data_IF_634695519658
#
_entry.id   IF_634695519658
#
_cell.length_a   1.000
_cell.length_b   1.000
_cell.length_c   1.000
_cell.angle_alpha   90.00
_cell.angle_beta   90.00
_cell.angle_gamma   90.00
#
_symmetry.space_group_name_H-M   'P 1'
#
loop_
_entity.id
_entity.type
_entity.pdbx_description
1 polymer ?
#
# COMPACT_ATOMS: atom_id res chain seq x y z
N UNK A 1 -17.48 3.61 -22.21
CA UNK A 1 -16.58 3.79 -21.00
C UNK A 1 -17.09 2.49 -20.03
N UNK A 2 -16.61 1.60 -19.79
CA UNK A 2 -16.85 0.39 -18.82
C UNK A 2 -16.17 1.01 -17.18
N UNK A 3 -17.29 0.73 -16.21
CA UNK A 3 -16.40 0.66 -15.18
C UNK A 3 -16.91 -0.53 -14.12
N UNK A 4 -16.00 -0.94 -13.58
CA UNK A 4 -15.98 -2.18 -12.63
C UNK A 4 -15.20 -1.40 -11.46
N UNK A 5 -16.48 -2.07 -10.01
CA UNK A 5 -16.00 -1.92 -8.67
C UNK A 5 -14.68 -2.59 -8.31
N UNK A 6 -14.19 -1.92 -7.28
CA UNK A 6 -12.76 -2.62 -6.94
C UNK A 6 -12.64 -2.65 -5.39
N UNK A 7 -12.02 -3.34 -5.15
CA UNK A 7 -11.45 -3.02 -3.43
C UNK A 7 -10.83 -2.14 -2.86
N UNK A 8 -10.79 -1.53 -1.61
CA UNK A 8 -10.55 -0.75 -0.89
C UNK A 8 -10.06 -1.09 0.36
N UNK A 9 -9.20 -0.75 0.79
CA UNK A 9 -8.59 -0.10 2.19
C UNK A 9 -7.59 1.31 2.53
N UNK A 10 -8.12 1.90 3.71
CA UNK A 10 -7.57 3.19 4.26
C UNK A 10 -6.96 2.84 5.18
N UNK A 11 -5.47 2.53 5.48
CA UNK A 11 -4.75 2.46 6.60
C UNK A 11 -3.86 3.36 7.16
N UNK A 12 -4.16 3.92 8.28
CA UNK A 12 -3.46 4.48 8.75
C UNK A 12 -1.98 4.17 9.31
N UNK A 13 -1.20 3.89 9.00
CA UNK A 13 0.39 3.39 9.66
C UNK A 13 1.50 4.56 10.05
N UNK A 14 1.42 5.59 10.78
CA UNK A 14 2.17 6.49 10.97
C UNK A 14 3.16 5.56 11.31
N UNK A 15 3.53 4.98 12.05
CA UNK A 15 4.77 3.70 12.68
C UNK A 15 5.54 3.14 11.08
N UNK A 16 5.21 3.40 9.36
CA UNK A 16 5.87 3.00 8.37
C UNK A 16 6.51 4.07 8.31
N UNK A 17 6.02 5.63 8.46
CA UNK A 17 6.23 6.57 7.99
C UNK A 17 7.34 7.31 8.97
N UNK A 18 7.40 6.68 9.88
CA UNK A 18 8.39 7.09 10.88
C UNK A 18 9.90 6.14 10.89
N UNK A 19 9.37 4.82 10.01
CA UNK A 19 10.80 3.62 9.65
C UNK A 19 11.53 4.64 8.78
N UNK A 20 12.80 4.49 9.24
CA UNK A 20 14.04 4.79 7.96
C UNK A 20 14.17 4.02 6.89
N UNK A 21 13.79 3.04 6.71
CA UNK A 21 13.67 1.71 5.38
C UNK A 21 12.44 2.02 4.96
N UNK A 22 11.42 2.41 5.35
CA UNK A 22 9.80 2.54 4.27
C UNK A 22 10.14 3.91 3.87
N UNK A 23 11.33 4.91 4.89
CA UNK A 23 11.44 6.29 3.95
C UNK A 23 12.17 5.75 3.09
N UNK A 24 13.41 5.35 2.99
CA UNK A 24 14.12 5.09 1.70
C UNK A 24 13.90 4.27 0.69
N UNK A 25 12.87 3.48 0.64
CA UNK A 25 11.81 3.06 0.00
C UNK A 25 10.83 3.70 -0.71
N UNK A 26 10.27 4.92 0.18
CA UNK A 26 9.56 5.86 -0.84
C UNK A 26 10.20 6.76 -1.22
N UNK A 27 11.31 7.34 -1.11
CA UNK A 27 12.29 8.38 -1.80
C UNK A 27 12.97 7.39 -2.47
N UNK A 28 12.76 6.61 -3.23
CA UNK A 28 13.88 6.34 -4.19
C UNK A 28 13.37 6.36 -5.51
N UNK A 29 13.97 6.33 -6.56
CA UNK A 29 13.60 6.87 -8.40
C UNK A 29 12.80 5.71 -8.33
N UNK A 30 12.17 4.62 -7.97
CA UNK A 30 11.30 3.62 -8.39
C UNK A 30 9.87 4.89 -8.44
N UNK A 31 9.17 4.88 -9.41
CA UNK A 31 7.89 5.27 -9.32
C UNK A 31 6.76 4.49 -8.70
N UNK A 32 5.90 5.67 -7.65
CA UNK A 32 5.01 5.26 -6.82
C UNK A 32 3.39 6.24 -6.97
N UNK A 33 2.68 5.46 -6.64
CA UNK A 33 1.28 6.17 -6.61
C UNK A 33 1.21 6.95 -5.25
N UNK A 34 2.21 8.19 -5.57
CA UNK A 34 1.83 9.23 -4.08
C UNK A 34 1.92 10.59 -4.24
N UNK A 35 1.29 11.14 -3.23
CA UNK A 35 1.47 12.81 -3.38
C UNK A 35 2.75 13.12 -2.45
N UNK A 36 3.94 12.09 -1.86
CA UNK A 36 5.13 12.29 -1.39
C UNK A 36 5.67 12.81 -2.67
N UNK A 37 6.73 14.06 -2.62
CA UNK A 37 7.46 14.65 -3.61
C UNK A 37 8.92 14.82 -3.36
N UNK A 38 8.88 14.30 -2.61
CA UNK A 38 10.73 14.36 -1.60
C UNK A 38 10.70 15.45 -0.62
N UNK A 39 11.61 15.28 0.50
CA UNK A 39 11.52 16.11 1.53
C UNK A 39 11.27 15.50 3.23
N UNK A 40 10.25 16.44 3.57
CA UNK A 40 9.47 15.79 4.97
C UNK A 40 8.70 15.03 4.36
N UNK A 41 8.27 13.75 4.96
CA UNK A 41 7.26 13.30 5.47
C UNK A 41 6.23 13.47 6.55
N UNK A 42 4.80 14.22 5.77
CA UNK A 42 3.85 14.51 6.72
C UNK A 42 2.63 14.01 6.39
N UNK A 43 1.26 14.36 6.70
CA UNK A 43 -0.04 13.86 7.09
C UNK A 43 -0.62 13.72 5.08
N UNK A 44 0.91 14.81 3.77
CA UNK A 44 0.24 14.49 2.69
C UNK A 44 0.64 13.65 1.67
N UNK A 45 1.96 12.71 2.43
CA UNK A 45 2.68 11.82 1.50
C UNK A 45 2.17 10.73 1.58
N UNK A 46 0.91 10.16 1.23
CA UNK A 46 0.02 9.27 1.18
C UNK A 46 0.78 7.70 0.19
N UNK A 47 0.76 6.75 0.00
CA UNK A 47 1.29 6.08 -0.77
C UNK A 47 -0.18 5.44 -0.88
N UNK A 48 -0.13 5.04 -2.53
CA UNK A 48 -0.92 3.60 -2.67
C UNK A 48 -0.41 2.80 -3.95
N UNK A 49 -0.94 1.32 -2.64
CA UNK A 49 -0.14 0.18 -3.39
C UNK A 49 -1.71 -0.99 -4.14
N UNK A 50 -0.93 -1.28 -4.94
CA UNK A 50 -1.63 -2.36 -5.36
C UNK A 50 -1.69 -4.21 -4.74
N UNK A 51 -2.01 -4.78 -4.25
CA UNK A 51 -1.59 -5.83 -3.42
C UNK A 51 -3.09 -6.88 -4.58
N UNK A 52 -2.39 -7.93 -5.49
CA UNK A 52 -2.58 -9.09 -6.27
C UNK A 52 -3.84 -9.92 -5.24
N UNK A 53 -4.80 -10.39 -5.60
CA UNK A 53 -5.97 -11.34 -5.44
C UNK A 53 -5.68 -12.29 -4.93
N UNK A 54 -4.22 -12.94 -5.40
CA UNK A 54 -3.62 -14.72 -4.74
C UNK A 54 -3.79 -14.30 -3.55
N UNK A 55 -3.46 -13.32 -3.01
CA UNK A 55 -2.49 -12.56 -1.70
C UNK A 55 -1.49 -13.37 -1.50
N UNK A 56 -0.79 -13.93 -2.13
CA UNK A 56 0.19 -14.76 -2.20
C UNK A 56 1.79 -13.65 -1.86
N UNK A 57 1.76 -12.59 -1.99
CA UNK A 57 2.51 -11.53 -1.58
C UNK A 57 3.42 -11.02 -3.13
N UNK A 58 2.67 -11.18 -3.67
CA UNK A 58 2.65 -10.26 -5.30
C UNK A 58 1.75 -8.51 -5.40
N UNK A 59 2.14 -8.00 -5.74
CA UNK A 59 1.59 -6.69 -6.36
C UNK A 59 2.55 -5.61 -6.64
N UNK A 60 2.14 -4.25 -6.97
CA UNK A 60 2.75 -2.96 -7.77
C UNK A 60 3.96 -2.76 -7.08
N UNK A 61 3.98 -3.09 -5.55
CA UNK A 61 5.45 -2.12 -4.61
C UNK A 61 5.87 -3.60 -4.00
N UNK A 62 6.17 -4.31 -4.11
CA UNK A 62 6.39 -6.06 -3.66
C UNK A 62 7.91 -5.81 -3.35
N UNK A 63 8.38 -4.79 -4.20
CA UNK A 63 9.46 -4.15 -3.81
C UNK A 63 10.56 -3.51 -2.46
N UNK A 64 9.06 -2.78 -1.63
CA UNK A 64 9.13 -2.42 -0.71
C UNK A 64 9.31 -3.42 0.38
N UNK A 65 10.26 -3.02 1.49
CA UNK A 65 10.83 -3.88 3.05
C UNK A 65 9.64 -4.69 3.35
N UNK A 66 10.39 -5.91 3.54
CA UNK A 66 9.33 -7.05 3.46
C UNK A 66 7.85 -6.97 4.63
N UNK A 67 8.98 -6.25 6.04
CA UNK A 67 7.68 -6.39 6.77
C UNK A 67 6.72 -5.72 6.48
N UNK A 68 6.60 -4.59 5.85
CA UNK A 68 5.57 -3.65 5.61
C UNK A 68 4.38 -4.01 4.74
N UNK A 69 5.11 -4.98 3.40
CA UNK A 69 4.50 -5.24 2.35
C UNK A 69 3.84 -6.82 3.23
N UNK A 70 4.46 -7.68 4.01
CA UNK A 70 3.78 -8.85 4.59
C UNK A 70 2.49 -8.43 4.99
N UNK A 71 2.68 -7.12 6.05
CA UNK A 71 1.86 -6.93 6.96
C UNK A 71 0.18 -6.18 6.12
N UNK A 72 0.87 -5.60 4.91
CA UNK A 72 -0.14 -4.72 3.66
C UNK A 72 -0.99 -6.16 3.82
N UNK A 73 -0.13 -6.97 2.84
CA UNK A 73 -1.21 -8.18 2.74
C UNK A 73 -1.83 -9.27 3.37
N UNK A 74 -0.99 -9.45 4.80
CA UNK A 74 -1.95 -9.70 6.11
C UNK A 74 -2.94 -9.27 6.73
N UNK A 75 -3.41 -7.47 6.06
CA UNK A 75 -4.61 -6.86 6.09
C UNK A 75 -5.24 -7.09 5.46
N UNK A 76 -5.08 -7.04 4.01
CA UNK A 76 -6.13 -7.78 2.94
C UNK A 76 -6.41 -9.31 3.46
N UNK A 77 -5.95 -9.92 3.85
CA UNK A 77 -6.32 -11.34 4.15
C UNK A 77 -7.18 -11.35 5.07
N UNK A 78 -6.85 -10.64 5.99
CA UNK A 78 -7.76 -10.72 7.04
C UNK A 78 -9.25 -10.04 6.62
N UNK A 79 -9.21 -8.79 6.01
CA UNK A 79 -10.41 -8.11 5.57
C UNK A 79 -11.02 -8.97 4.29
N UNK A 80 -10.28 -9.54 3.63
CA UNK A 80 -11.01 -9.93 2.30
C UNK A 80 -11.34 -11.31 1.91
N UNK A 81 -10.50 -11.73 2.74
CA UNK A 81 -10.09 -13.70 2.82
C UNK A 81 -9.28 -14.19 1.19
N UNK A 82 -9.49 -15.45 1.46
CA UNK A 82 -8.68 -15.90 0.20
C UNK A 82 -9.65 -16.73 -0.65
N UNK A 83 -10.17 -16.05 -1.81
CA UNK A 83 -10.58 -16.41 -2.97
C UNK A 83 -12.00 -15.64 -3.35
N UNK A 84 -12.20 -14.64 -4.42
CA UNK A 84 -13.29 -14.21 -5.11
C UNK A 84 -13.10 -13.78 -6.49
N UNK A 85 -12.25 -14.41 -7.23
CA UNK A 85 -12.49 -14.53 -9.01
C UNK A 85 -13.30 -13.41 -9.48
N UNK A 86 -12.33 -12.19 -9.18
CA UNK A 86 -12.18 -11.05 -9.73
C UNK A 86 -10.56 -10.40 -10.59
N UNK A 87 -10.85 -9.83 -11.30
CA UNK A 87 -9.76 -9.35 -12.28
C UNK A 87 -9.10 -8.34 -11.86
N UNK A 88 -8.97 -7.36 -10.60
CA UNK A 88 -8.58 -6.41 -9.93
C UNK A 88 -7.83 -6.29 -9.11
N UNK A 89 -6.74 -5.42 -9.02
CA UNK A 89 -6.06 -5.50 -7.81
C UNK A 89 -6.86 -5.00 -6.42
N UNK A 90 -6.56 -5.61 -5.47
CA UNK A 90 -6.89 -4.11 -3.70
C UNK A 90 -5.97 -3.47 -3.94
N UNK A 91 -6.93 -2.07 -3.77
CA UNK A 91 -6.23 -0.69 -3.58
C UNK A 91 -5.89 -0.87 -2.07
N UNK A 92 -4.59 -0.17 -2.03
CA UNK A 92 -4.69 -0.03 -0.11
C UNK A 92 -3.58 1.03 -0.36
N UNK A 93 -4.29 2.56 0.60
CA UNK A 93 -4.40 3.98 0.40
C UNK A 93 -3.33 3.85 2.31
N UNK A 94 -2.09 3.82 2.31
CA UNK A 94 -1.13 4.47 3.99
C UNK A 94 -1.35 5.81 4.02
N UNK A 95 -2.11 5.98 5.34
CA UNK A 95 -1.79 7.31 5.66
C UNK A 95 -0.87 7.55 6.92
N UNK A 96 -0.84 9.21 6.44
CA UNK A 96 0.47 9.24 7.94
C UNK A 96 -0.65 10.44 8.89
N UNK A 97 -1.19 10.02 9.53
CA UNK A 97 -2.42 10.79 10.18
C UNK A 97 -1.70 10.53 11.83
N UNK A 98 -1.73 11.60 12.64
CA UNK A 98 -2.00 11.69 13.70
C UNK A 98 -3.08 11.65 14.14
N UNK A 99 -3.55 10.42 15.08
CA UNK A 99 -4.96 10.52 15.70
C UNK A 99 -4.59 10.40 16.97
#
# INVERSE_FOLDING_TARGET
>A
MEAFPCRGLVVNAPEFFADPSFRQWLANDVPKLTWYRGGQVDEWSDVVVLVDLGLCGEGSDSDMPRQFWTRIVDLCRSHFGVGAGQHHHIMVRLTNLEL
#
